data_IF_606496847544
#
_entry.id   IF_606496847544
#
_cell.length_a   1.000
_cell.length_b   1.000
_cell.length_c   1.000
_cell.angle_alpha   90.00
_cell.angle_beta   90.00
_cell.angle_gamma   90.00
#
_symmetry.space_group_name_H-M   'P 1'
#
loop_
_entity.id
_entity.type
_entity.pdbx_description
1 polymer ?
#
# COMPACT_ATOMS: atom_id res chain seq x y z
N UNK A 1 1.56 -10.50 -3.05
CA UNK A 1 1.90 -9.26 -1.64
C UNK A 1 0.59 -7.94 -2.71
N UNK A 2 0.94 -7.91 -3.88
CA UNK A 2 -0.01 -6.54 -4.24
C UNK A 2 -1.03 -6.46 -3.97
N UNK A 3 -2.36 -7.61 -3.71
CA UNK A 3 -3.74 -7.17 -3.29
C UNK A 3 -3.75 -7.16 -1.93
N UNK A 4 -2.54 -7.17 -0.91
CA UNK A 4 -2.57 -7.28 0.45
C UNK A 4 -2.10 -5.56 0.36
N UNK A 5 -1.65 -4.91 -0.13
CA UNK A 5 -0.80 -3.54 -0.24
C UNK A 5 -2.59 -3.00 -0.81
N UNK A 6 -3.03 -3.11 -1.91
CA UNK A 6 -4.06 -2.60 -2.03
C UNK A 6 -5.25 -2.39 -0.71
N UNK A 7 -5.18 -3.34 -0.27
CA UNK A 7 -6.09 -3.72 0.82
C UNK A 7 -6.16 -2.53 2.07
N UNK A 8 -5.10 -2.34 2.16
CA UNK A 8 -4.29 -1.68 2.54
C UNK A 8 -4.77 0.12 2.67
N UNK A 9 -4.39 0.28 1.46
CA UNK A 9 -4.71 0.91 0.64
C UNK A 9 -6.22 2.09 0.74
N UNK A 10 -7.56 0.89 0.52
CA UNK A 10 -8.56 1.17 0.76
C UNK A 10 -8.79 1.22 1.91
N UNK A 11 -8.52 1.08 2.92
CA UNK A 11 -8.73 0.84 4.49
C UNK A 11 -7.81 2.13 4.56
N UNK A 12 -6.96 2.55 4.57
CA UNK A 12 -7.24 4.02 4.37
C UNK A 12 -7.57 5.35 3.72
N UNK A 13 -8.10 4.70 2.49
CA UNK A 13 -8.89 6.01 1.58
C UNK A 13 -10.57 6.07 2.86
N UNK A 14 -10.69 4.56 3.96
CA UNK A 14 -12.08 4.63 4.75
C UNK A 14 -11.88 5.45 6.24
N UNK A 15 -10.69 6.31 6.10
CA UNK A 15 -10.87 6.71 7.17
C UNK A 15 -10.30 4.91 8.36
N UNK A 16 -10.03 4.34 8.06
CA UNK A 16 -10.35 2.92 9.16
C UNK A 16 -8.54 2.94 9.91
N UNK A 17 -8.29 3.48 10.18
CA UNK A 17 -6.64 3.70 10.61
C UNK A 17 -6.81 2.34 11.13
N UNK A 18 -7.29 1.87 12.60
CA UNK A 18 -6.86 1.47 13.54
C UNK A 18 -7.21 -0.39 12.85
N UNK A 19 -8.23 -0.28 11.95
CA UNK A 19 -8.48 -1.79 10.77
C UNK A 19 -6.86 -1.41 9.75
N UNK A 20 -6.43 -0.17 9.28
CA UNK A 20 -5.29 -0.35 8.75
C UNK A 20 -4.07 -0.84 9.44
N UNK A 21 -3.94 0.05 10.40
CA UNK A 21 -2.17 -0.73 10.91
C UNK A 21 -2.77 -2.21 11.81
N UNK A 22 -4.11 -2.66 12.27
CA UNK A 22 -4.25 -4.17 12.75
C UNK A 22 -3.90 -4.64 11.04
N UNK A 23 -3.98 -4.49 10.33
CA UNK A 23 -4.41 -5.65 9.05
C UNK A 23 -2.18 -5.51 8.55
N UNK A 24 -2.02 -4.35 8.73
CA UNK A 24 -0.63 -4.22 8.07
C UNK A 24 0.44 -4.91 9.25
N UNK A 25 0.12 -4.86 10.33
CA UNK A 25 1.00 -5.98 11.42
C UNK A 25 0.77 -7.00 11.59
N UNK A 26 -0.82 -7.56 11.18
CA UNK A 26 -1.02 -9.07 11.34
C UNK A 26 -0.72 -9.78 9.73
N UNK A 27 -0.68 -9.03 8.66
CA UNK A 27 -0.65 -9.71 6.89
C UNK A 27 1.08 -8.92 6.57
N UNK A 28 1.10 -8.04 6.65
CA UNK A 28 2.48 -7.41 6.37
C UNK A 28 3.75 -7.27 6.67
N UNK A 29 3.53 -7.72 7.82
CA UNK A 29 4.86 -7.61 8.97
C UNK A 29 5.87 -9.07 8.74
N UNK A 30 5.28 -10.02 8.50
CA UNK A 30 5.98 -10.92 8.11
C UNK A 30 6.55 -11.51 6.08
N UNK A 31 6.23 -10.63 5.47
CA UNK A 31 6.75 -9.93 4.28
C UNK A 31 7.35 -9.01 4.54
N UNK A 32 7.55 -8.04 5.43
CA UNK A 32 8.57 -6.55 5.32
C UNK A 32 9.84 -7.42 5.95
N UNK A 33 10.40 -7.88 6.48
CA UNK A 33 11.62 -8.73 7.10
C UNK A 33 12.13 -9.52 5.47
N UNK A 34 11.66 -10.32 4.82
CA UNK A 34 11.90 -11.08 3.95
C UNK A 34 12.88 -10.27 2.72
N UNK A 35 12.27 -9.32 2.38
CA UNK A 35 12.37 -8.14 0.84
C UNK A 35 12.77 -6.84 1.43
N UNK A 36 14.17 -6.31 1.27
CA UNK A 36 13.81 -4.96 1.49
C UNK A 36 12.97 -4.00 0.64
N UNK A 37 12.55 -4.39 -0.72
CA UNK A 37 12.15 -3.95 -1.66
C UNK A 37 10.40 -3.92 -0.47
N UNK A 38 10.00 -4.98 -0.49
CA UNK A 38 8.89 -5.22 0.09
C UNK A 38 8.59 -4.38 1.46
N UNK A 39 9.51 -4.50 2.37
CA UNK A 39 9.51 -3.02 3.43
C UNK A 39 9.42 -1.44 2.90
N UNK A 40 10.15 -1.15 1.80
CA UNK A 40 10.18 0.10 1.76
C UNK A 40 9.03 0.04 0.80
N UNK A 41 8.00 -0.65 0.20
CA UNK A 41 6.34 -0.41 -0.01
C UNK A 41 5.51 0.21 0.90
N UNK A 42 5.87 -1.05 1.75
CA UNK A 42 5.01 -1.21 3.32
C UNK A 42 5.47 0.39 3.88
N UNK A 43 6.54 0.79 3.87
CA UNK A 43 6.91 2.13 4.77
C UNK A 43 6.26 3.20 4.01
N UNK A 44 6.16 3.29 2.89
CA UNK A 44 5.56 4.46 1.88
C UNK A 44 4.26 4.78 2.21
N UNK A 45 3.94 3.33 1.98
CA UNK A 45 1.87 3.34 2.22
C UNK A 45 1.93 3.43 3.89
N UNK A 46 2.62 2.67 4.50
CA UNK A 46 2.08 3.64 6.34
C UNK A 46 2.33 5.18 6.40
N UNK A 47 2.97 5.56 5.71
CA UNK A 47 3.78 6.81 5.92
C UNK A 47 2.45 7.95 5.57
N UNK A 48 1.56 7.54 4.43
CA UNK A 48 0.27 7.74 4.19
C UNK A 48 -1.06 8.00 5.48
N UNK A 49 -0.64 7.37 6.63
CA UNK A 49 -1.40 7.31 7.76
C UNK A 49 -1.36 8.44 8.43
N UNK A 50 0.14 9.26 8.59
CA UNK A 50 0.39 10.19 8.77
C UNK A 50 -0.08 11.97 8.64
N UNK A 51 -0.40 11.79 7.58
CA UNK A 51 -0.58 13.18 6.66
C UNK A 51 -2.20 13.08 7.03
N UNK A 52 -2.71 14.33 7.56
CA UNK A 52 -4.19 14.46 7.59
C UNK A 52 -4.81 14.52 6.32
N UNK A 53 -4.00 14.65 5.37
CA UNK A 53 -4.53 14.41 3.56
C UNK A 53 -3.53 13.53 3.02
N UNK A 54 -4.12 12.42 2.88
CA UNK A 54 -2.72 11.13 2.40
C UNK A 54 -2.66 11.74 1.19
N UNK A 55 -3.79 12.41 -0.19
CA UNK A 55 -3.14 13.13 -1.01
C UNK A 55 -2.36 13.89 -1.13
N UNK A 56 -2.04 14.69 -0.12
CA UNK A 56 -1.17 15.86 -0.62
C UNK A 56 0.22 15.13 -0.24
N UNK A 57 0.54 13.80 0.23
CA UNK A 57 1.91 13.49 1.05
C UNK A 57 2.20 13.32 -0.22
N UNK A 58 3.56 13.08 -0.32
CA UNK A 58 4.83 12.16 -1.25
C UNK A 58 3.99 11.17 -1.92
N UNK A 59 3.39 10.65 -1.40
CA UNK A 59 3.01 9.01 -1.64
C UNK A 59 1.51 9.03 -2.00
N UNK A 60 0.73 10.17 -2.32
CA UNK A 60 -0.33 10.64 -2.75
C UNK A 60 -0.80 9.99 -4.05
N UNK A 61 0.01 9.68 -4.83
CA UNK A 61 0.31 8.54 -5.86
C UNK A 61 -0.43 7.04 -6.06
N UNK A 62 -0.03 6.83 -4.42
CA UNK A 62 -0.42 5.04 -4.57
C UNK A 62 -2.02 5.32 -4.05
N UNK A 63 -2.52 6.39 -3.83
CA UNK A 63 -3.75 6.31 -3.34
C UNK A 63 -4.65 6.51 -4.74
N UNK A 64 -3.80 7.08 -5.97
CA UNK A 64 -4.75 7.74 -7.37
C UNK A 64 -4.99 6.37 -7.81
N UNK A 65 -6.76 6.26 -8.90
CA UNK A 65 -7.32 4.97 -9.14
C UNK A 65 -6.06 4.54 -10.44
N UNK A 66 -5.55 5.49 -10.91
CA UNK A 66 -4.42 5.52 -12.25
C UNK A 66 -3.42 4.34 -11.57
N UNK A 67 -2.93 4.18 -10.66
CA UNK A 67 -1.93 3.59 -9.69
C UNK A 67 -2.62 2.10 -9.87
N UNK A 68 -4.12 1.50 -10.09
CA UNK A 68 -4.44 0.53 -10.16
C UNK A 68 -4.52 0.20 -11.57
N UNK A 69 -3.97 0.80 -12.30
CA UNK A 69 -4.26 0.50 -13.79
C UNK A 69 -2.47 0.05 -14.11
N UNK A 70 -1.76 0.93 -13.78
CA UNK A 70 -0.19 0.51 -13.48
C UNK A 70 -0.07 -0.73 -13.02
N UNK A 71 -0.40 -0.95 -11.80
CA UNK A 71 -0.09 -2.41 -11.20
C UNK A 71 -0.36 -3.81 -12.07
N UNK A 72 -2.12 -3.15 -12.87
CA UNK A 72 -2.57 -4.15 -13.50
C UNK A 72 -1.88 -4.40 -14.71
N UNK A 73 -1.09 -3.68 -15.34
CA UNK A 73 -0.23 -3.76 -16.60
C UNK A 73 0.96 -4.27 -15.80
N UNK A 74 1.70 -3.99 -15.25
CA UNK A 74 2.89 -4.62 -14.42
C UNK A 74 2.90 -6.30 -14.22
N UNK A 75 1.71 -6.69 -13.49
CA UNK A 75 1.41 -8.03 -13.37
C UNK A 75 0.87 -8.37 -14.98
N UNK A 76 0.38 -7.88 -16.19
CA UNK A 76 -0.05 -8.89 -17.32
C UNK A 76 1.14 -8.79 -17.74
N UNK A 77 2.39 -7.80 -17.89
CA UNK A 77 3.73 -7.93 -18.45
C UNK A 77 4.90 -8.86 -17.47
N UNK A 78 4.38 -9.34 -16.43
CA UNK A 78 5.35 -10.31 -15.73
C UNK A 78 5.24 -11.71 -16.00
N UNK A 79 3.98 -11.75 -16.72
CA UNK A 79 3.60 -13.35 -16.80
C UNK A 79 4.13 -13.78 -18.20
N UNK A 80 4.69 -12.68 -19.09
CA UNK A 80 4.83 -13.35 -20.78
C UNK A 80 6.46 -13.65 -20.70
#
# INVERSE_FOLDING_TARGET
MKKKQQHLIELIRLNLIDEALTYAQTHLAEFAEDEIKMRQELEKTMALLVFDKPLESPYGYLMETSHRQIIANQINNALL
#
